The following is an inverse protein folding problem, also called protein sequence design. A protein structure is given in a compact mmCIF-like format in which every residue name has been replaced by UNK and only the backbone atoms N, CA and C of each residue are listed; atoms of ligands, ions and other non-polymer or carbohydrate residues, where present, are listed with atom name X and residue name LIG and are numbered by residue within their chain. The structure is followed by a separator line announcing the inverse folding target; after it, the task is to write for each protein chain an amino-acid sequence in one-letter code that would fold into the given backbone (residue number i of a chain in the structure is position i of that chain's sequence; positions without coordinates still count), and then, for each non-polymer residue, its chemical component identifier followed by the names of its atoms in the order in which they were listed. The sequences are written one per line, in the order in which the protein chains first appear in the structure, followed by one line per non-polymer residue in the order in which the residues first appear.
data_IF_812139216780
#
_entry.id   IF_812139216780
#
_cell.length_a   1.000
_cell.length_b   1.000
_cell.length_c   1.000
_cell.angle_alpha   90.00
_cell.angle_beta   90.00
_cell.angle_gamma   90.00
#
_symmetry.space_group_name_H-M   'P 1'
#
loop_
_entity.id
_entity.type
_entity.pdbx_description
1 polymer ?
#
# COMPACT_ATOMS: atom_id res chain seq x y z
N UNK A 1 -14.05 -13.03 2.90
CA UNK A 1 -14.28 -13.70 4.56
C UNK A 1 -13.20 -13.25 5.13
N UNK A 2 -12.96 -13.10 6.35
CA UNK A 2 -11.91 -12.81 6.93
C UNK A 2 -11.93 -14.19 7.90
N UNK A 3 -10.71 -14.81 7.88
CA UNK A 3 -10.63 -15.90 8.54
C UNK A 3 -10.07 -15.46 9.89
N UNK A 4 -10.59 -16.51 10.36
CA UNK A 4 -10.07 -16.88 12.09
C UNK A 4 -8.65 -17.54 11.93
N UNK A 5 -7.72 -16.55 12.56
CA UNK A 5 -5.83 -17.28 12.74
C UNK A 5 -5.99 -17.40 13.79
N UNK A 6 -5.33 -18.88 14.48
CA UNK A 6 -4.83 -19.40 15.90
C UNK A 6 -2.90 -19.05 15.61
N UNK A 7 -3.09 -19.09 16.88
CA UNK A 7 -1.41 -18.95 17.20
C UNK A 7 -1.48 -19.27 18.50
N UNK A 8 -0.25 -19.75 18.79
CA UNK A 8 0.41 -19.51 20.17
C UNK A 8 -0.64 -19.25 21.32
N UNK A 9 -0.35 -17.77 21.24
CA UNK A 9 -1.04 -16.98 22.48
C UNK A 9 -1.63 -15.67 21.84
N UNK A 10 -2.52 -16.28 21.19
CA UNK A 10 -3.50 -15.27 20.45
C UNK A 10 -4.51 -15.99 19.48
N UNK A 11 -5.86 -15.32 19.23
CA UNK A 11 -6.57 -15.95 18.55
C UNK A 11 -7.06 -14.30 17.75
N UNK A 12 -7.01 -14.30 16.69
CA UNK A 12 -7.21 -12.92 15.36
C UNK A 12 -8.20 -13.26 14.64
N UNK A 13 -8.61 -11.97 14.09
CA UNK A 13 -9.57 -12.03 12.99
C UNK A 13 -8.85 -10.67 12.34
N UNK A 14 -7.88 -10.32 12.53
CA UNK A 14 -8.11 -8.82 11.96
C UNK A 14 -7.13 -8.36 10.28
N UNK A 15 -7.96 -8.35 9.76
CA UNK A 15 -7.73 -7.79 8.62
C UNK A 15 -7.69 -6.63 7.84
N UNK A 16 -7.06 -5.84 7.04
CA UNK A 16 -7.23 -4.12 6.42
C UNK A 16 -7.03 -4.72 4.97
N UNK A 17 -7.82 -3.56 4.38
CA UNK A 17 -7.57 -2.63 3.40
C UNK A 17 -6.55 -1.76 3.48
N UNK A 18 -5.34 -1.88 2.65
CA UNK A 18 -4.20 -0.74 2.61
C UNK A 18 -4.56 -0.53 0.90
N UNK A 19 -4.21 0.72 0.96
CA UNK A 19 -4.84 1.53 -0.57
C UNK A 19 -3.14 2.03 -0.64
N UNK A 20 -2.25 1.92 -1.67
CA UNK A 20 -1.28 2.92 -2.07
C UNK A 20 -1.07 3.48 -2.87
N UNK A 21 -0.92 4.18 -3.31
CA UNK A 21 -0.26 5.09 -4.85
C UNK A 21 1.46 5.24 -5.23
N UNK A 22 1.21 5.47 -6.65
CA UNK A 22 2.88 5.79 -7.04
C UNK A 22 2.84 7.73 -6.57
N UNK A 23 4.29 7.96 -6.28
CA UNK A 23 4.28 9.38 -6.46
C UNK A 23 3.51 9.69 -7.27
N UNK A 24 3.00 11.08 -7.02
CA UNK A 24 2.08 11.76 -8.13
C UNK A 24 0.70 10.79 -8.72
N UNK A 25 0.39 10.09 -8.26
CA UNK A 25 -0.54 9.01 -8.69
C UNK A 25 -0.13 8.69 -10.48
N UNK A 26 1.44 8.70 -10.49
CA UNK A 26 1.71 8.16 -11.81
C UNK A 26 1.54 6.49 -11.61
N UNK A 27 0.68 6.58 -13.60
CA UNK A 27 0.67 5.29 -14.02
C UNK A 27 1.32 4.44 -14.36
N UNK A 28 2.82 4.14 -13.27
CA UNK A 28 3.40 3.30 -13.51
C UNK A 28 3.38 1.73 -13.56
N UNK A 29 2.32 1.34 -13.02
CA UNK A 29 2.07 -0.52 -12.42
C UNK A 29 1.82 -1.04 -12.91
N UNK A 30 2.15 -0.91 -14.73
CA UNK A 30 1.89 -2.35 -15.39
C UNK A 30 3.13 -2.99 -15.58
N UNK A 31 2.34 -3.96 -16.70
CA UNK A 31 3.25 -4.87 -17.33
C UNK A 31 4.14 -5.83 -16.27
N UNK A 32 5.93 -5.58 -16.49
CA UNK A 32 6.60 -5.89 -15.91
C UNK A 32 6.71 -5.88 -14.41
N UNK A 33 6.45 -4.76 -14.53
CA UNK A 33 6.37 -3.73 -12.97
C UNK A 33 5.52 -3.97 -12.62
N UNK A 34 4.43 -4.35 -12.75
CA UNK A 34 2.92 -5.16 -11.93
C UNK A 34 3.35 -5.98 -11.43
N UNK A 35 3.99 -7.30 -12.46
CA UNK A 35 4.08 -8.52 -11.89
C UNK A 35 5.20 -8.55 -10.76
N UNK A 36 6.39 -8.02 -11.20
CA UNK A 36 7.67 -7.57 -10.42
C UNK A 36 7.21 -7.13 -8.87
N UNK A 37 6.08 -6.30 -8.64
CA UNK A 37 5.32 -5.41 -7.30
C UNK A 37 4.64 -7.15 -6.88
N UNK A 38 3.58 -7.72 -7.86
CA UNK A 38 2.74 -8.60 -7.20
C UNK A 38 3.67 -9.42 -6.50
N UNK A 39 4.78 -10.04 -6.96
CA UNK A 39 5.77 -10.98 -6.67
C UNK A 39 6.69 -11.07 -5.32
N UNK A 40 6.80 -9.62 -4.90
CA UNK A 40 7.65 -8.39 -4.10
C UNK A 40 6.24 -8.46 -3.01
N UNK A 41 5.17 -7.80 -2.71
CA UNK A 41 4.11 -7.89 -1.91
C UNK A 41 4.12 -9.39 -1.38
N UNK A 42 3.87 -10.57 -2.10
CA UNK A 42 3.74 -12.01 -1.93
C UNK A 42 4.44 -12.15 -0.97
N UNK A 43 5.68 -11.90 -1.44
CA UNK A 43 6.80 -12.84 -0.86
C UNK A 43 6.97 -12.00 0.57
N UNK A 44 7.13 -10.93 0.77
CA UNK A 44 6.78 -10.25 1.68
C UNK A 44 5.65 -10.50 3.23
N UNK A 45 4.32 -11.27 2.75
CA UNK A 45 3.68 -10.72 3.41
C UNK A 45 3.79 -12.71 3.65
N UNK A 46 3.94 -13.71 2.52
CA UNK A 46 4.71 -14.90 2.88
C UNK A 46 5.72 -15.21 3.85
N UNK A 47 7.00 -14.40 4.16
CA UNK A 47 7.98 -14.47 4.98
C UNK A 47 7.26 -13.97 6.69
N UNK A 48 6.50 -13.03 6.36
CA UNK A 48 5.90 -12.44 7.76
C UNK A 48 4.88 -13.20 8.09
N UNK A 49 4.47 -13.84 7.04
CA UNK A 49 3.10 -14.79 7.68
C UNK A 49 1.57 -13.99 8.27
N UNK A 50 1.78 -13.28 6.67
CA UNK A 50 0.47 -12.06 6.82
C UNK A 50 -0.62 -12.91 5.52
N UNK A 51 -1.38 -13.36 6.12
CA UNK A 51 -2.10 -13.85 4.92
C UNK A 51 -3.13 -13.24 4.06
N UNK A 52 -2.55 -13.21 2.40
CA UNK A 52 -3.50 -12.16 2.21
C UNK A 52 -4.99 -12.88 1.22
N UNK A 53 -5.92 -11.85 1.25
CA UNK A 53 -6.78 -12.06 1.14
C UNK A 53 -7.23 -11.84 -0.28
N UNK A 54 -7.31 -10.65 -0.47
CA UNK A 54 -7.20 -10.30 -1.79
C UNK A 54 -5.82 -9.22 -1.95
N UNK A 55 -5.47 -9.21 -3.34
CA UNK A 55 -4.67 -8.20 -3.87
C UNK A 55 -5.00 -7.61 -5.25
N UNK A 56 -4.57 -6.10 -5.47
CA UNK A 56 -5.39 -5.90 -6.71
C UNK A 56 -4.22 -5.00 -7.14
N UNK A 57 -3.52 -4.89 -8.49
CA UNK A 57 -2.82 -3.71 -8.80
C UNK A 57 -3.31 -3.22 -10.12
N UNK A 58 -3.65 -1.58 -10.01
CA UNK A 58 -3.99 -1.08 -10.95
C UNK A 58 -3.02 -0.15 -11.07
N UNK A 59 -3.19 0.10 -12.64
CA UNK A 59 -1.94 1.49 -13.37
C UNK A 59 -1.33 2.34 -11.86
N UNK A 60 -2.33 3.04 -11.36
CA UNK A 60 -2.08 4.20 -10.52
C UNK A 60 -2.36 3.68 -8.87
N UNK A 61 -2.59 2.87 -8.46
CA UNK A 61 -2.62 2.28 -6.87
C UNK A 61 -2.60 0.76 -6.36
N UNK A 62 -2.43 0.20 -5.68
CA UNK A 62 -2.26 -0.82 -5.00
C UNK A 62 -3.59 -0.97 -4.48
N UNK A 63 -4.00 -1.98 -3.89
CA UNK A 63 -5.59 -2.60 -3.01
C UNK A 63 -5.20 -3.77 -2.46
N UNK A 64 -4.52 -4.02 -0.77
CA UNK A 64 -4.48 -5.00 -0.48
C UNK A 64 -4.93 -5.45 0.58
N UNK A 65 -5.85 -6.47 0.46
CA UNK A 65 -6.20 -7.11 1.34
C UNK A 65 -6.09 -7.92 2.59
N UNK A 66 -5.49 -7.99 3.66
CA UNK A 66 -4.50 -8.67 4.13
C UNK A 66 -4.95 -8.46 5.88
N UNK A 67 -4.16 -9.91 6.19
CA UNK A 67 -4.59 -10.10 7.45
C UNK A 67 -3.00 -9.69 8.18
N UNK A 68 -3.35 -8.74 9.63
CA UNK A 68 -1.87 -8.60 10.10
C UNK A 68 -2.45 -8.95 11.74
N UNK A 69 -1.42 -9.36 12.28
CA UNK A 69 -1.07 -10.00 13.87
C UNK A 69 -1.45 -8.84 14.55
N UNK A 70 -2.20 -8.93 15.67
CA UNK A 70 -1.79 -7.75 16.68
C UNK A 70 -0.96 -7.08 17.37
N UNK A 71 -0.12 -8.18 17.64
CA UNK A 71 1.46 -7.92 17.71
C UNK A 71 2.10 -6.64 16.89
N UNK A 72 1.49 -6.77 15.36
CA UNK A 72 2.09 -6.03 14.34
C UNK A 72 1.26 -4.73 14.42
N UNK A 73 1.73 -3.35 14.67
CA UNK A 73 1.33 -2.63 14.00
C UNK A 73 1.32 -2.16 12.72
N UNK A 74 -0.17 -1.57 12.60
CA UNK A 74 -0.37 -1.21 10.83
C UNK A 74 0.03 -0.55 9.87
N UNK A 75 0.73 0.61 10.71
CA UNK A 75 1.58 1.20 10.13
C UNK A 75 2.83 0.81 9.84
N UNK A 76 3.50 0.39 11.02
CA UNK A 76 4.92 -0.24 10.18
C UNK A 76 4.93 -1.44 9.52
N UNK A 77 3.42 -2.21 9.37
CA UNK A 77 3.18 -3.30 8.27
C UNK A 77 3.36 -2.18 6.74
N UNK A 78 2.58 -1.44 7.17
CA UNK A 78 2.62 -0.71 5.67
C UNK A 78 3.92 0.10 5.25
N UNK A 79 4.40 0.70 6.35
CA UNK A 79 5.96 1.10 5.77
C UNK A 79 7.25 -0.07 5.55
N UNK A 80 6.91 -1.10 5.89
CA UNK A 80 7.57 -2.28 5.78
C UNK A 80 7.42 -2.43 3.57
N UNK A 81 6.15 -2.68 3.52
CA UNK A 81 5.55 -3.13 2.25
C UNK A 81 6.15 -1.93 1.42
N UNK A 82 6.00 -0.68 2.16
CA UNK A 82 6.35 0.22 0.86
C UNK A 82 8.06 0.48 0.20
N UNK A 83 8.71 0.70 1.45
CA UNK A 83 9.75 0.39 1.74
C UNK A 83 10.40 -0.72 1.05
N UNK A 84 9.86 -1.84 1.14
CA UNK A 84 10.89 -3.01 0.42
C UNK A 84 10.43 -3.31 -1.22
N UNK A 85 8.86 -2.45 -1.31
CA UNK A 85 8.86 -2.82 -2.62
C UNK A 85 9.30 -1.55 -3.18
N UNK A 86 9.53 -0.75 -2.85
CA UNK A 86 10.26 0.57 -4.01
C UNK A 86 11.53 0.56 -4.17
N UNK A 87 12.41 -0.24 -3.36
CA UNK A 87 13.59 -0.94 -3.06
C UNK A 87 13.82 -2.07 -4.33
N UNK A 88 12.86 -2.84 -4.10
CA UNK A 88 13.48 -3.94 -5.29
C UNK A 88 12.68 -3.68 -6.36
N UNK A 89 11.59 -2.67 -6.99
CA UNK A 89 11.26 -2.18 -7.98
C UNK A 89 12.31 -1.54 -8.92
N UNK A 90 12.56 -0.07 -7.68
CA UNK A 90 14.23 0.42 -8.31
C UNK A 90 15.40 -0.11 -8.84
N UNK A 91 15.58 -1.45 -8.08
CA UNK A 91 16.61 -2.23 -8.06
C UNK A 91 16.61 -2.85 -9.52
N UNK A 92 15.13 -3.66 -9.56
CA UNK A 92 15.04 -4.37 -11.10
C UNK A 92 14.27 -3.25 -12.26
N UNK A 93 14.10 -2.05 -11.84
CA UNK A 93 13.47 -1.23 -13.00
C UNK A 93 14.42 0.15 -12.86
N UNK A 94 15.83 0.26 -12.87
CA UNK A 94 16.20 1.41 -12.87
C UNK A 94 16.00 2.62 -13.10
N UNK A 95 15.15 2.35 -14.45
CA UNK A 95 14.90 3.72 -14.88
C UNK A 95 13.23 3.71 -14.07
N UNK A 96 13.07 3.44 -13.34
CA UNK A 96 11.92 4.33 -12.46
C UNK A 96 12.48 5.64 -12.20
N UNK A 97 13.56 5.36 -11.58
CA UNK A 97 14.01 6.42 -10.73
C UNK A 97 13.48 8.36 -11.44
N UNK A 98 13.87 8.18 -12.67
CA UNK A 98 14.01 9.02 -13.68
C UNK A 98 12.86 9.41 -13.93
N UNK A 99 11.99 8.68 -13.83
CA UNK A 99 10.58 9.40 -13.78
C UNK A 99 9.84 9.83 -12.91
N UNK A 100 10.82 10.06 -11.42
CA UNK A 100 10.02 10.82 -10.04
C UNK A 100 10.75 11.44 -9.66
N UNK A 101 10.21 11.84 -9.26
CA UNK A 101 11.38 13.25 -8.83
C UNK A 101 11.30 12.53 -6.73
N UNK A 102 12.89 13.03 -6.82
CA UNK A 102 13.40 13.16 -5.02
C UNK A 102 13.04 11.81 -5.07
N UNK A 103 12.97 10.96 -6.05
CA UNK A 103 13.46 8.74 -5.94
C UNK A 103 12.72 7.98 -5.13
N UNK A 104 11.59 9.10 -4.69
CA UNK A 104 10.92 8.19 -4.39
C UNK A 104 9.62 7.39 -4.85
N UNK A 105 9.52 6.25 -4.71
CA UNK A 105 8.57 5.49 -5.83
C UNK A 105 6.69 6.02 -5.45
N UNK A 106 6.80 5.72 -3.87
CA UNK A 106 5.33 6.08 -3.59
C UNK A 106 4.89 7.22 -2.89
N UNK A 107 3.67 7.89 -2.93
CA UNK A 107 3.02 8.94 -2.30
C UNK A 107 3.58 8.29 -0.98
N UNK A 108 3.66 9.71 0.41
CA UNK A 108 3.89 9.57 1.16
C UNK A 108 2.71 9.06 2.31
N UNK A 109 1.11 8.91 1.86
CA UNK A 109 0.50 8.57 2.45
C UNK A 109 -0.05 7.38 2.47
N UNK A 110 -1.57 6.89 2.87
CA UNK A 110 -2.04 5.62 2.90
C UNK A 110 -3.39 5.37 3.45
N UNK A 111 -4.39 4.52 2.40
CA UNK A 111 -5.44 4.61 3.18
C UNK A 111 -5.57 3.28 4.17
N UNK A 112 -6.43 2.70 5.00
CA UNK A 112 -6.17 1.76 5.81
C UNK A 112 -7.48 1.72 6.46
N UNK A 113 -8.51 0.81 6.23
CA UNK A 113 -9.65 0.20 6.49
C UNK A 113 -10.17 -1.14 7.00
N UNK A 114 -10.86 -1.12 8.53
CA UNK A 114 -10.51 -2.64 9.06
C UNK A 114 -11.21 -3.34 8.50
N UNK A 115 -12.70 -2.55 7.78
CA UNK A 115 -14.00 -4.16 8.19
C UNK A 115 -14.83 -4.25 6.57
N UNK A 116 -15.42 -5.05 6.11
CA UNK A 116 -16.04 -5.45 5.37
C UNK A 116 -15.16 -5.12 4.06
N UNK A 117 -15.81 -4.64 2.40
CA UNK A 117 -15.50 -4.34 1.21
C UNK A 117 -15.19 -2.75 1.77
N UNK A 118 -14.05 -2.54 0.85
CA UNK A 118 -14.12 -0.95 0.76
C UNK A 118 -14.70 -0.63 -0.51
N UNK A 119 -15.48 0.24 -0.48
CA UNK A 119 -16.51 0.61 -1.85
C UNK A 119 -14.99 1.07 -2.38
N UNK A 120 -15.57 1.20 -4.06
CA UNK A 120 -15.08 1.73 -5.04
C UNK A 120 -15.21 3.41 -4.76
N UNK A 121 -15.99 4.07 -4.34
CA UNK A 121 -16.25 5.54 -4.07
C UNK A 121 -15.18 5.83 -2.82
N UNK A 122 -14.89 4.89 -2.43
CA UNK A 122 -13.89 5.72 -1.26
C UNK A 122 -12.39 5.50 -2.02
N UNK A 123 -11.65 4.25 -2.27
CA UNK A 123 -10.66 4.07 -3.50
C UNK A 123 -10.50 5.48 -4.11
N UNK A 124 -11.66 5.54 -4.64
CA UNK A 124 -11.33 6.88 -5.72
C UNK A 124 -11.53 8.51 -4.91
N UNK A 125 -12.04 8.10 -3.83
CA UNK A 125 -11.82 9.91 -2.79
C UNK A 125 -10.24 9.59 -2.72
N UNK A 126 -9.78 8.58 -2.60
CA UNK A 126 -8.13 8.26 -1.79
C UNK A 126 -7.42 8.73 -2.58
N UNK A 127 -7.79 8.04 -3.98
CA UNK A 127 -6.77 8.43 -5.29
C UNK A 127 -6.98 9.99 -5.47
N UNK A 128 -8.01 10.63 -6.17
CA UNK A 128 -8.22 11.75 -6.42
C UNK A 128 -7.50 12.55 -5.43
N UNK A 129 -7.51 12.31 -4.43
CA UNK A 129 -7.07 13.21 -3.11
C UNK A 129 -5.52 13.28 -3.15
N UNK A 130 -4.91 12.10 -3.40
CA UNK A 130 -3.36 11.79 -4.05
C UNK A 130 -2.76 12.49 -4.67
N UNK A 131 -4.07 12.72 -6.02
CA UNK A 131 -3.74 13.36 -6.99
C UNK A 131 -3.81 15.25 -7.20
N UNK A 132 -4.50 15.46 -6.04
CA UNK A 132 -4.66 16.93 -5.61
C UNK A 132 -3.61 17.38 -4.65
N UNK A 133 -2.73 16.42 -4.11
CA UNK A 133 -1.77 17.29 -3.54
C UNK A 133 -0.62 17.19 -4.64
N UNK A 134 -0.36 16.62 -5.80
CA UNK A 134 0.46 16.01 -6.50
C UNK A 134 1.32 17.91 -7.10
N UNK A 135 2.67 17.89 -6.21
CA UNK A 135 3.43 19.07 -6.81
C UNK A 135 2.99 19.89 -5.86
N UNK A 136 2.88 20.05 -4.68
CA UNK A 136 2.08 21.19 -4.18
C UNK A 136 2.77 21.13 -2.38
N UNK A 137 2.18 21.56 -2.30
CA UNK A 137 2.84 21.58 -0.97
C UNK A 137 1.62 21.03 0.24
N UNK A 138 1.58 19.57 -0.18
CA UNK A 138 0.83 18.72 0.15
C UNK A 138 0.93 18.65 2.09
N UNK A 139 1.90 19.27 2.48
CA UNK A 139 2.11 18.76 3.62
C UNK A 139 0.94 19.60 4.41
N UNK A 140 0.89 20.62 3.66
CA UNK A 140 -0.44 21.51 4.57
C UNK A 140 -1.94 20.84 4.53
N UNK A 141 -2.02 20.19 3.24
CA UNK A 141 -3.22 19.55 3.32
C UNK A 141 -3.32 17.69 4.17
N UNK A 142 -1.79 17.58 4.05
CA UNK A 142 -2.23 16.21 5.20
C UNK A 142 -2.44 16.72 7.05
N UNK A 143 -1.52 17.89 6.82
CA UNK A 143 -1.43 18.22 8.58
C UNK A 143 -2.95 18.36 8.76
N UNK A 144 -3.65 19.00 7.78
CA UNK A 144 -5.53 18.84 8.43
C UNK A 144 -5.82 17.50 8.64
N UNK A 145 -5.70 16.54 7.52
CA UNK A 145 -6.09 15.67 7.85
C UNK A 145 -5.44 14.62 8.51
N UNK A 146 -4.44 15.13 9.50
CA UNK A 146 -3.08 14.22 9.87
C UNK A 146 -3.35 13.17 10.02
N UNK A 147 -4.27 13.16 11.20
CA UNK A 147 -4.57 11.96 11.37
C UNK A 147 -4.03 10.41 10.99
N UNK A 148 -4.21 11.16 9.57
CA UNK A 148 -4.34 10.02 9.07
C UNK A 148 -2.59 9.13 9.00
N UNK A 149 -2.17 9.83 9.30
CA UNK A 149 -0.26 9.33 9.08
C UNK A 149 0.33 8.99 10.60
#
# INVERSE_FOLDING_TARGET
MVEIVYNRNCVYQTAYHVIWCPKYRKRILKGEIAEALRLAITAICIEREWPILTLEIQPDHIHLFVTIPPSQAVADAVKILKGSTARKLFVAFPALKDQLYGGHLWSPSYYVGTAGNVSAETIRHYIERTEHIKGRRYCLLYTSDAADD
#
